data_IF_479204591046
#
_entry.id   IF_479204591046
#
_cell.length_a   1.000
_cell.length_b   1.000
_cell.length_c   1.000
_cell.angle_alpha   90.00
_cell.angle_beta   90.00
_cell.angle_gamma   90.00
#
_symmetry.space_group_name_H-M   'P 1'
#
loop_
_entity.id
_entity.type
_entity.pdbx_description
1 polymer ?
#
# COMPACT_ATOMS: atom_id res chain seq x y z
N UNK A 1 9.21 1.44 14.85
CA UNK A 1 8.26 0.39 15.16
C UNK A 1 7.30 0.83 14.55
N UNK A 2 6.34 0.55 13.77
CA UNK A 2 5.01 1.23 13.59
C UNK A 2 4.22 0.48 14.78
N UNK A 3 3.70 1.12 15.87
CA UNK A 3 2.52 0.63 17.16
C UNK A 3 1.34 0.19 16.34
N UNK A 4 0.76 -0.96 16.71
CA UNK A 4 -0.75 -0.89 16.31
C UNK A 4 -2.13 -0.01 16.04
N UNK A 5 -1.46 1.09 17.44
CA UNK A 5 -2.56 1.93 17.22
C UNK A 5 -2.11 2.77 16.01
N UNK A 6 -1.23 3.15 15.51
CA UNK A 6 -0.43 3.57 14.82
C UNK A 6 -0.84 3.17 13.22
N UNK A 7 -0.62 2.06 13.07
CA UNK A 7 -0.76 1.15 11.55
C UNK A 7 -2.86 1.25 11.49
N UNK A 8 -3.52 1.48 12.00
CA UNK A 8 -4.92 1.93 12.55
C UNK A 8 -5.42 3.41 11.72
N UNK A 9 -5.02 4.09 12.78
CA UNK A 9 -4.86 5.29 11.99
C UNK A 9 -4.39 5.78 10.58
N UNK A 10 -3.55 4.82 10.41
CA UNK A 10 -2.87 4.91 8.78
C UNK A 10 -3.72 4.27 8.06
N UNK A 11 -4.29 3.44 8.29
CA UNK A 11 -5.39 2.71 7.54
C UNK A 11 -6.83 3.74 7.34
N UNK A 12 -7.11 4.16 8.24
CA UNK A 12 -8.54 4.84 8.25
C UNK A 12 -7.90 6.61 7.56
N UNK A 13 -6.72 7.11 7.12
CA UNK A 13 -5.65 8.05 6.77
C UNK A 13 -6.00 7.28 4.84
N UNK A 14 -6.22 6.30 4.60
CA UNK A 14 -6.12 5.55 3.51
C UNK A 14 -7.49 5.53 2.76
N UNK A 15 -8.37 5.18 4.04
CA UNK A 15 -9.92 4.81 3.25
C UNK A 15 -10.55 6.71 3.15
N UNK A 16 -9.85 7.46 4.31
CA UNK A 16 -10.40 9.02 3.50
C UNK A 16 -9.98 9.11 2.74
N UNK A 17 -8.76 8.60 2.13
CA UNK A 17 -7.99 9.25 0.35
C UNK A 17 -9.34 8.75 -0.42
N UNK A 18 -9.51 8.31 -0.37
CA UNK A 18 -10.66 7.66 -1.20
C UNK A 18 -12.03 8.81 -1.42
N UNK A 19 -12.17 9.51 -0.70
CA UNK A 19 -13.12 10.58 -0.58
C UNK A 19 -12.56 12.00 -1.57
N UNK A 20 -11.27 12.11 -1.80
CA UNK A 20 -10.97 12.97 -2.38
C UNK A 20 -10.66 12.57 -3.61
N UNK A 21 -11.42 14.08 -4.82
CA UNK A 21 -11.28 13.81 -6.82
C UNK A 21 -10.13 14.28 -6.91
N UNK A 22 -8.94 15.13 -5.74
CA UNK A 22 -8.02 15.77 -6.47
C UNK A 22 -6.95 16.17 -5.35
N UNK A 23 -5.34 16.19 -5.40
CA UNK A 23 -4.71 16.63 -4.38
C UNK A 23 -5.12 18.04 -4.25
N UNK A 24 -5.62 18.82 -5.06
CA UNK A 24 -5.72 20.70 -5.06
C UNK A 24 -7.02 20.59 -3.82
N UNK A 25 -7.68 19.26 -3.79
CA UNK A 25 -9.00 19.36 -2.93
C UNK A 25 -8.27 19.31 -1.55
N UNK A 26 -7.80 17.96 -1.80
CA UNK A 26 -7.19 17.53 0.18
C UNK A 26 -6.04 18.90 0.55
N UNK A 27 -5.29 19.37 -0.56
CA UNK A 27 -4.25 20.44 -0.46
C UNK A 27 -5.14 21.96 0.64
N UNK A 28 -6.49 22.09 -0.17
CA UNK A 28 -6.99 23.14 0.23
C UNK A 28 -8.08 22.72 1.31
N UNK A 29 -8.54 21.50 1.69
CA UNK A 29 -8.81 21.18 3.14
C UNK A 29 -8.35 21.07 4.35
N UNK A 30 -7.11 20.34 3.80
CA UNK A 30 -5.64 19.92 5.11
C UNK A 30 -4.49 21.07 5.27
N UNK A 31 -4.21 21.67 4.32
CA UNK A 31 -2.79 22.26 3.57
C UNK A 31 -1.99 22.63 4.88
N UNK A 32 -3.16 23.68 5.61
CA UNK A 32 -2.92 24.88 6.51
C UNK A 32 -1.91 23.78 8.28
N UNK A 33 -3.42 23.35 8.24
CA UNK A 33 -3.10 22.46 9.77
C UNK A 33 -2.25 21.00 10.17
N UNK A 34 -1.66 20.74 9.12
CA UNK A 34 -1.28 18.92 9.66
C UNK A 34 0.10 18.77 8.76
N UNK A 35 1.40 19.23 8.71
CA UNK A 35 2.23 18.81 8.26
C UNK A 35 2.84 17.43 8.91
N UNK A 36 2.21 17.63 10.53
CA UNK A 36 2.31 16.32 11.29
C UNK A 36 1.47 15.33 11.24
N UNK A 37 0.41 15.39 10.79
CA UNK A 37 -0.77 14.77 10.82
C UNK A 37 -0.78 13.26 9.85
N UNK A 38 0.09 13.45 9.22
CA UNK A 38 -0.21 12.43 8.05
C UNK A 38 -0.65 12.58 6.74
N UNK A 39 -0.43 13.53 6.75
CA UNK A 39 -0.95 14.22 4.79
C UNK A 39 -0.29 13.79 3.91
N UNK A 40 1.29 13.42 4.09
CA UNK A 40 1.78 12.73 3.31
C UNK A 40 1.63 11.37 2.51
N UNK A 41 0.93 10.39 3.79
CA UNK A 41 0.67 9.19 2.94
C UNK A 41 -1.25 9.35 2.33
N UNK A 42 -1.88 10.32 2.89
CA UNK A 42 -3.45 10.70 1.51
C UNK A 42 -2.73 10.71 0.72
N UNK A 43 -1.94 11.77 0.85
CA UNK A 43 -1.03 12.57 -0.58
C UNK A 43 -0.45 11.68 -1.58
N UNK A 44 0.18 10.20 -0.94
CA UNK A 44 0.83 8.94 -2.19
C UNK A 44 -0.42 8.22 -2.33
N UNK A 45 -1.40 8.11 -1.54
CA UNK A 45 -2.61 7.44 -2.31
C UNK A 45 -3.43 7.95 -3.50
N UNK A 46 -3.95 9.28 -3.07
CA UNK A 46 -4.22 10.39 -3.86
C UNK A 46 -3.40 10.03 -5.80
N UNK A 47 -2.15 10.40 -5.38
CA UNK A 47 -1.02 10.46 -6.63
C UNK A 47 -1.47 8.79 -7.22
N UNK A 48 -1.42 7.97 -6.62
CA UNK A 48 -1.42 6.79 -7.07
C UNK A 48 -2.77 6.36 -8.15
N UNK A 49 -3.75 6.70 -7.31
CA UNK A 49 -5.24 6.22 -7.47
C UNK A 49 -5.42 7.28 -9.27
N UNK A 50 -4.99 8.85 -9.46
CA UNK A 50 -4.75 9.78 -10.05
C UNK A 50 -3.89 9.08 -11.30
N UNK A 51 -3.18 8.48 -10.65
CA UNK A 51 -1.61 7.48 -12.16
C UNK A 51 -2.58 5.89 -12.53
N UNK A 52 -3.29 6.15 -11.99
CA UNK A 52 -4.25 4.46 -12.46
C UNK A 52 -3.07 3.31 -11.83
N UNK A 53 -2.96 3.41 -10.54
CA UNK A 53 -2.27 2.74 -9.92
C UNK A 53 -2.79 2.82 -8.81
N UNK A 54 -3.24 1.07 -8.39
CA UNK A 54 -3.91 0.92 -7.19
C UNK A 54 -3.24 1.10 -5.85
N UNK A 55 -4.16 1.89 -5.30
CA UNK A 55 -3.32 2.48 -3.83
C UNK A 55 -2.34 1.49 -2.69
N UNK A 56 -3.30 0.09 -2.85
CA UNK A 56 -2.80 -0.68 -2.07
C UNK A 56 -0.97 -1.70 -2.81
N UNK A 57 -0.45 -0.66 -3.48
CA UNK A 57 0.54 -0.94 -4.33
C UNK A 57 1.66 0.29 -3.24
N UNK A 58 1.50 0.97 -2.05
CA UNK A 58 2.30 1.92 -1.20
C UNK A 58 1.25 0.73 -0.08
N UNK A 59 2.75 0.29 1.01
CA UNK A 59 2.20 -0.35 1.88
C UNK A 59 3.21 -0.19 3.14
N UNK A 60 2.70 0.28 4.31
CA UNK A 60 3.53 0.32 5.72
C UNK A 60 3.55 -1.01 6.61
N UNK A 61 4.77 -1.43 6.69
CA UNK A 61 5.28 -2.41 7.67
C UNK A 61 6.15 -2.06 8.47
N UNK A 62 6.34 -3.11 9.95
CA UNK A 62 7.28 -3.24 10.83
C UNK A 62 8.37 -4.10 9.98
N UNK A 63 9.60 -4.05 10.31
CA UNK A 63 10.29 -4.85 9.46
C UNK A 63 11.05 -5.92 10.34
N UNK A 64 11.76 -6.63 10.08
CA UNK A 64 12.22 -8.12 11.16
C UNK A 64 13.82 -7.14 12.22
N UNK A 65 13.91 -5.83 11.85
CA UNK A 65 14.49 -4.58 12.66
C UNK A 65 13.36 -3.78 13.61
N UNK A 66 12.23 -4.14 13.16
CA UNK A 66 11.29 -3.32 13.69
C UNK A 66 11.15 -2.22 13.89
N UNK A 67 11.76 -1.53 12.79
CA UNK A 67 11.63 -0.48 12.09
C UNK A 67 10.68 -0.30 11.17
N UNK A 68 9.99 1.44 10.82
CA UNK A 68 9.27 1.19 9.48
C UNK A 68 9.34 1.27 8.84
N UNK A 69 8.97 0.35 7.58
CA UNK A 69 9.58 0.74 6.39
C UNK A 69 8.02 0.75 5.50
N UNK A 70 8.37 1.84 4.30
CA UNK A 70 7.78 2.25 3.43
C UNK A 70 8.01 1.21 2.02
N UNK A 71 6.99 0.29 1.50
CA UNK A 71 7.25 -0.23 0.36
C UNK A 71 6.15 0.14 -0.86
N UNK A 72 6.76 0.90 -1.99
CA UNK A 72 5.88 1.00 -3.41
C UNK A 72 6.33 0.40 -4.18
N UNK A 73 5.00 -0.03 -4.87
CA UNK A 73 4.90 -1.10 -6.07
C UNK A 73 4.79 -0.39 -7.51
N UNK A 74 5.33 -0.16 -8.08
CA UNK A 74 5.30 0.47 -9.81
C UNK A 74 5.23 -0.37 -11.27
N UNK A 75 3.98 -0.67 -11.59
CA UNK A 75 4.06 -1.39 -12.68
C UNK A 75 4.86 -0.73 -14.01
N UNK A 76 5.70 -1.23 -14.48
CA UNK A 76 6.94 -0.58 -15.78
C UNK A 76 6.35 -1.21 -16.39
N UNK A 77 4.92 -2.09 -17.31
CA UNK A 77 4.55 -2.42 -18.30
C UNK A 77 3.29 -2.91 -17.91
N UNK A 78 2.26 -2.95 -19.10
CA UNK A 78 0.85 -3.04 -18.69
C UNK A 78 0.63 -4.85 -18.08
N UNK A 79 1.94 -5.52 -18.37
CA UNK A 79 1.79 -7.40 -18.05
C UNK A 79 2.18 -7.69 -17.30
N UNK A 80 2.84 -6.38 -16.49
CA UNK A 80 3.04 -6.22 -14.42
C UNK A 80 2.28 -6.62 -13.83
N UNK A 81 1.64 -8.01 -13.21
CA UNK A 81 1.25 -8.37 -12.49
C UNK A 81 1.73 -8.03 -11.02
N UNK A 82 0.66 -7.02 -9.93
CA UNK A 82 1.33 -7.07 -8.93
C UNK A 82 1.15 -7.98 -7.87
N UNK A 83 2.51 -8.19 -7.01
CA UNK A 83 2.51 -9.09 -5.81
C UNK A 83 1.47 -9.03 -4.95
N UNK A 84 0.50 -8.37 -5.22
CA UNK A 84 -0.80 -8.75 -4.04
C UNK A 84 -1.62 -9.74 -5.33
N UNK A 85 -1.88 -9.26 -6.37
CA UNK A 85 -3.04 -9.80 -6.83
C UNK A 85 -2.31 -11.18 -7.00
N UNK A 86 -0.83 -11.20 -7.48
CA UNK A 86 -0.54 -12.52 -7.16
C UNK A 86 -0.41 -13.51 -6.25
N UNK A 87 -0.41 -13.15 -4.86
CA UNK A 87 -1.20 -13.73 -3.70
C UNK A 87 -2.58 -13.89 -3.30
N UNK A 88 -3.27 -13.32 -3.64
CA UNK A 88 -4.84 -13.23 -3.84
C UNK A 88 -5.39 -14.53 -4.72
N UNK A 89 -4.51 -14.74 -5.71
CA UNK A 89 -4.71 -15.70 -6.95
C UNK A 89 -4.08 -16.83 -6.43
N UNK A 90 -3.20 -16.86 -5.48
CA UNK A 90 -2.75 -18.14 -4.61
C UNK A 90 -3.45 -18.47 -4.08
N UNK A 91 -3.98 -17.42 -2.84
CA UNK A 91 -5.24 -18.16 -1.96
C UNK A 91 -6.69 -18.69 -2.76
N UNK A 92 -7.16 -18.26 -3.33
CA UNK A 92 -7.97 -18.98 -4.37
C UNK A 92 -7.90 -20.34 -4.62
N UNK A 93 -6.31 -20.01 -5.58
CA UNK A 93 -6.11 -21.21 -6.03
C UNK A 93 -5.96 -22.32 -5.04
N UNK A 94 -4.92 -21.83 -4.46
CA UNK A 94 -5.13 -23.29 -2.84
C UNK A 94 -6.10 -23.09 -2.10
N UNK A 95 -6.79 -22.86 -2.62
CA UNK A 95 -7.90 -22.72 -0.84
C UNK A 95 -7.97 -22.30 0.31
N UNK A 96 -6.25 -21.98 0.75
CA UNK A 96 -5.99 -21.69 1.85
C UNK A 96 -6.48 -20.39 2.78
N UNK A 97 -6.58 -19.90 3.76
CA UNK A 97 -7.04 -18.48 4.51
C UNK A 97 -5.85 -17.61 3.93
N UNK A 98 -5.51 -16.77 3.90
CA UNK A 98 -4.40 -15.42 3.66
C UNK A 98 -3.27 -15.48 4.80
N UNK A 99 -4.02 -15.88 6.12
CA UNK A 99 -2.95 -16.38 6.97
C UNK A 99 -2.10 -17.26 7.14
N UNK A 100 -2.95 -18.34 6.57
CA UNK A 100 -1.94 -19.72 6.44
C UNK A 100 -0.89 -20.19 5.25
N UNK A 101 -1.78 -18.89 4.09
CA UNK A 101 -0.84 -19.01 3.30
C UNK A 101 0.77 -18.31 3.76
N UNK A 102 0.18 -16.88 3.99
CA UNK A 102 1.59 -16.23 4.73
C UNK A 102 2.74 -16.80 5.38
N UNK A 103 1.98 -17.65 5.79
CA UNK A 103 3.11 -18.46 7.32
C UNK A 103 4.16 -19.45 5.94
N UNK A 104 3.78 -19.61 4.95
CA UNK A 104 4.49 -20.47 3.86
C UNK A 104 4.83 -19.77 2.66
N UNK A 105 4.45 -18.68 2.43
CA UNK A 105 4.40 -18.00 1.32
C UNK A 105 6.02 -17.63 1.12
N UNK A 106 6.86 -18.43 0.50
CA UNK A 106 7.90 -17.35 -0.60
C UNK A 106 7.39 -17.02 -1.59
N UNK A 107 7.85 -15.57 -1.87
CA UNK A 107 7.98 -14.59 -3.11
C UNK A 107 8.06 -15.64 -4.04
N UNK A 108 7.95 -15.48 -5.31
CA UNK A 108 8.56 -16.25 -6.68
C UNK A 108 9.66 -15.28 -6.57
N UNK A 109 11.01 -15.88 -6.54
CA UNK A 109 12.01 -15.10 -7.02
C UNK A 109 11.92 -14.72 -8.47
N UNK A 110 11.78 -13.21 -8.40
CA UNK A 110 11.81 -12.39 -10.23
C UNK A 110 13.18 -13.38 -10.64
N UNK A 111 12.87 -14.09 -11.76
CA UNK A 111 13.88 -14.83 -12.90
C UNK A 111 14.45 -13.32 -13.27
N UNK A 112 15.86 -13.23 -13.05
CA UNK A 112 16.68 -12.09 -13.86
C UNK A 112 16.36 -11.92 -15.34
N UNK A 113 15.32 -10.91 -15.51
CA UNK A 113 15.75 -11.21 -17.10
C UNK A 113 16.89 -10.45 -17.32
N UNK A 114 17.06 -12.18 -18.76
CA UNK A 114 18.01 -11.65 -19.79
C UNK A 114 17.90 -10.76 -20.30
#
# INVERSE_FOLDING_TARGET
>A
TLYPQEEKRIRQKFEKAESFSSLLDFYLEHGDDTEGAGLGLTMVGILLDQSGIDRHSFTLSSNKYNETAAKLEIPLNEEYIPRRQVFDTEVRQRGLSPDELRRQYKPPLKSESQ
#
